data_IF_807532123100
#
_entry.id   IF_807532123100
#
_cell.length_a   1.000
_cell.length_b   1.000
_cell.length_c   1.000
_cell.angle_alpha   90.00
_cell.angle_beta   90.00
_cell.angle_gamma   90.00
#
_symmetry.space_group_name_H-M   'P 1'
#
loop_
_entity.id
_entity.type
_entity.pdbx_description
1 polymer ?
#
# COMPACT_ATOMS: atom_id res chain seq x y z
N UNK A 1 18.92 -9.13 -15.24
CA UNK A 1 18.50 -8.39 -16.14
C UNK A 1 18.16 -7.37 -15.27
N UNK A 2 18.98 -6.05 -15.60
CA UNK A 2 18.31 -4.17 -15.17
C UNK A 2 16.81 -4.29 -15.19
N UNK A 3 16.09 -3.65 -13.83
CA UNK A 3 14.82 -3.53 -14.03
C UNK A 3 14.84 -1.83 -13.33
N UNK A 4 13.81 -1.19 -13.63
CA UNK A 4 13.41 0.18 -13.35
C UNK A 4 13.42 0.47 -11.50
N UNK A 5 12.92 -0.83 -11.09
CA UNK A 5 13.07 -0.70 -9.92
C UNK A 5 14.02 -1.78 -9.35
N UNK A 6 14.96 -1.41 -8.26
CA UNK A 6 16.11 -1.67 -7.65
C UNK A 6 15.89 -2.04 -6.28
N UNK A 7 15.90 -3.40 -6.07
CA UNK A 7 15.61 -3.95 -4.65
C UNK A 7 16.75 -3.22 -3.51
N UNK A 8 18.05 -2.94 -4.06
CA UNK A 8 19.34 -2.12 -3.35
C UNK A 8 18.90 -1.05 -2.37
N UNK A 9 17.36 0.00 -3.59
CA UNK A 9 17.45 1.26 -3.26
C UNK A 9 16.43 1.55 -1.71
N UNK A 10 15.30 0.46 -1.32
CA UNK A 10 14.70 0.12 -0.27
C UNK A 10 15.51 0.43 0.75
N UNK A 11 16.63 -0.21 1.26
CA UNK A 11 17.30 0.01 2.15
C UNK A 11 17.77 1.34 2.52
N UNK A 12 17.90 2.13 1.12
CA UNK A 12 18.24 3.61 1.03
C UNK A 12 17.14 4.69 1.49
N UNK A 13 16.00 4.39 1.23
CA UNK A 13 14.88 5.13 1.72
C UNK A 13 14.99 6.43 2.29
N UNK A 14 16.23 6.13 3.57
CA UNK A 14 16.30 7.68 4.46
C UNK A 14 17.47 8.23 3.72
N UNK A 15 17.85 8.21 3.10
CA UNK A 15 18.76 8.62 1.94
C UNK A 15 17.72 10.23 1.04
N UNK A 16 16.58 9.75 1.19
CA UNK A 16 15.65 10.89 0.12
C UNK A 16 15.71 12.29 1.08
N UNK A 17 16.27 12.32 2.59
CA UNK A 17 16.41 13.54 3.63
C UNK A 17 17.54 14.60 2.82
N UNK A 18 18.32 14.09 2.11
CA UNK A 18 19.67 14.70 2.04
C UNK A 18 19.57 16.23 1.34
N UNK A 19 18.11 16.15 0.40
CA UNK A 19 18.15 17.93 0.21
C UNK A 19 17.26 18.22 1.03
N UNK A 20 16.23 17.65 1.98
CA UNK A 20 15.12 18.14 2.62
C UNK A 20 15.41 17.41 4.02
N UNK A 21 16.22 17.68 5.33
CA UNK A 21 16.45 17.15 6.39
C UNK A 21 14.45 17.25 7.21
N UNK A 22 14.80 18.67 7.27
CA UNK A 22 13.51 19.18 8.37
C UNK A 22 12.62 18.13 8.00
N UNK A 23 12.12 18.16 6.76
CA UNK A 23 10.83 17.46 6.15
C UNK A 23 10.89 16.24 6.09
N UNK A 24 12.14 15.52 5.88
CA UNK A 24 12.69 13.86 6.52
C UNK A 24 12.42 13.55 7.62
N UNK A 25 12.45 14.82 8.47
CA UNK A 25 12.75 14.16 10.09
C UNK A 25 11.28 14.21 10.07
N UNK A 26 10.85 15.06 10.13
CA UNK A 26 9.39 14.98 10.13
C UNK A 26 8.30 14.08 9.66
N UNK A 27 8.33 13.66 8.39
CA UNK A 27 7.98 12.41 7.74
C UNK A 27 8.68 10.97 8.61
N UNK A 28 9.71 10.76 9.02
CA UNK A 28 9.86 9.48 9.37
C UNK A 28 9.58 9.54 11.06
N UNK A 29 9.77 10.78 11.55
CA UNK A 29 8.67 10.65 12.92
C UNK A 29 7.71 9.76 13.24
N UNK A 30 6.80 10.95 12.17
CA UNK A 30 4.95 11.06 11.73
C UNK A 30 5.23 8.79 11.21
N UNK A 31 6.04 8.47 10.41
CA UNK A 31 5.54 7.05 9.90
C UNK A 31 6.14 6.11 10.53
N UNK A 32 7.21 6.31 11.63
CA UNK A 32 7.06 5.28 12.73
C UNK A 32 6.25 5.44 13.71
N UNK A 33 5.61 6.11 14.16
CA UNK A 33 4.86 6.32 15.38
C UNK A 33 3.41 5.74 14.68
N UNK A 34 3.33 5.64 13.50
CA UNK A 34 2.08 4.99 12.68
C UNK A 34 1.96 4.07 12.43
N UNK A 35 3.25 3.07 12.92
CA UNK A 35 3.47 1.37 12.94
C UNK A 35 3.44 0.95 14.13
N UNK A 36 3.85 1.47 15.17
CA UNK A 36 3.87 1.41 17.04
C UNK A 36 2.06 0.73 17.35
N UNK A 37 2.53 -0.10 18.14
CA UNK A 37 1.25 -0.93 18.82
C UNK A 37 0.47 0.40 19.10
N UNK A 38 -1.09 -0.05 18.97
CA UNK A 38 -1.91 0.81 20.02
C UNK A 38 -3.37 0.17 19.53
N UNK A 39 -4.36 0.87 19.27
CA UNK A 39 -6.04 -0.05 19.12
C UNK A 39 -5.37 -0.89 18.03
N UNK A 40 -4.60 -1.07 17.44
CA UNK A 40 -4.06 -1.98 15.81
C UNK A 40 -2.89 -2.77 16.36
N UNK A 41 -2.94 -4.03 16.63
CA UNK A 41 -1.49 -4.75 16.39
C UNK A 41 -0.58 -4.22 15.77
N UNK A 42 0.72 -4.31 15.95
CA UNK A 42 1.68 -3.85 14.40
C UNK A 42 1.95 -5.07 13.46
N UNK A 43 0.77 -6.23 13.59
CA UNK A 43 0.65 -6.85 12.75
C UNK A 43 -0.55 -6.90 11.94
N UNK A 44 -1.60 -6.56 12.45
CA UNK A 44 -2.56 -5.73 11.58
C UNK A 44 -2.47 -4.34 10.90
N UNK A 45 -1.29 -3.71 11.51
CA UNK A 45 -1.10 -2.23 10.49
C UNK A 45 -0.41 -3.51 9.21
N UNK A 46 0.48 -4.21 9.60
CA UNK A 46 1.70 -4.40 8.66
C UNK A 46 0.74 -5.29 7.74
N UNK A 47 -0.44 -5.57 7.78
CA UNK A 47 -1.51 -6.62 6.81
C UNK A 47 -2.22 -5.05 6.10
N UNK A 48 -2.41 -4.28 6.60
CA UNK A 48 -2.84 -3.01 5.52
C UNK A 48 -2.56 -2.40 4.71
N UNK A 49 -0.79 -2.68 5.31
CA UNK A 49 -0.26 -1.85 4.64
C UNK A 49 0.44 -2.26 2.93
N UNK A 50 0.14 -3.75 3.40
CA UNK A 50 0.53 -4.55 2.53
C UNK A 50 -0.63 -4.37 1.17
N UNK A 51 -1.64 -4.34 1.93
CA UNK A 51 -3.40 -4.52 1.15
C UNK A 51 -2.90 -2.93 0.17
N UNK A 52 -2.73 -1.76 1.21
CA UNK A 52 -2.37 -0.90 0.31
C UNK A 52 -1.33 -0.50 -0.67
N UNK A 53 -0.43 -1.81 -0.27
CA UNK A 53 1.21 -1.45 -1.28
C UNK A 53 0.41 -2.43 -2.78
N UNK A 54 -0.19 -3.16 -2.42
CA UNK A 54 -0.99 -3.97 -3.66
C UNK A 54 -1.79 -2.83 -4.54
N UNK A 55 -2.79 -2.19 -3.77
CA UNK A 55 -3.95 -1.23 -4.21
C UNK A 55 -3.04 -0.05 -4.91
N UNK A 56 -2.20 0.29 -4.58
CA UNK A 56 -1.04 1.55 -5.37
C UNK A 56 0.00 1.17 -6.14
N UNK A 57 0.48 0.04 -6.12
CA UNK A 57 1.17 -1.24 -7.40
C UNK A 57 2.58 -0.37 -7.01
N UNK A 58 3.08 -0.55 -5.49
CA UNK A 58 4.74 -0.23 -5.65
C UNK A 58 5.05 -1.42 -5.06
N UNK A 59 5.84 -1.58 -5.94
CA UNK A 59 6.85 -3.10 -5.84
C UNK A 59 8.01 -3.06 -4.84
N UNK A 60 8.38 -1.77 -4.13
CA UNK A 60 9.43 -1.48 -2.40
C UNK A 60 8.24 -1.88 -1.76
N UNK A 61 7.04 -1.27 -1.63
CA UNK A 61 6.42 -1.21 -0.47
C UNK A 61 5.50 -3.03 -0.21
N UNK A 62 5.87 -3.28 -1.83
CA UNK A 62 4.87 -5.12 -1.20
C UNK A 62 6.29 -6.09 -0.93
N UNK A 63 7.63 -5.43 -1.40
CA UNK A 63 8.60 -6.53 -0.27
C UNK A 63 8.84 -6.21 0.53
N UNK A 64 8.74 -4.59 1.32
CA UNK A 64 9.33 -4.25 2.56
C UNK A 64 7.91 -5.05 3.55
N UNK A 65 6.75 -4.90 2.94
CA UNK A 65 5.30 -5.19 3.79
C UNK A 65 5.26 -6.76 3.89
N UNK A 66 5.17 -7.54 2.43
CA UNK A 66 5.51 -8.85 2.82
C UNK A 66 6.55 -9.19 3.85
N UNK A 67 7.55 -8.50 3.90
CA UNK A 67 8.67 -8.71 4.98
C UNK A 67 7.88 -8.45 6.31
N UNK A 68 7.53 -7.84 6.60
CA UNK A 68 7.10 -7.19 7.58
C UNK A 68 6.08 -8.38 8.11
N UNK A 69 5.09 -8.22 7.46
CA UNK A 69 3.71 -8.96 7.59
C UNK A 69 4.41 -10.41 8.68
N UNK A 70 5.37 -11.14 8.05
CA UNK A 70 6.26 -13.08 8.39
C UNK A 70 7.05 -11.97 9.28
N UNK A 71 7.57 -11.18 9.95
CA UNK A 71 8.34 -10.59 10.94
C UNK A 71 7.09 -10.24 12.27
N UNK A 72 6.04 -10.01 11.66
CA UNK A 72 5.37 -10.09 12.95
C UNK A 72 4.19 -11.19 12.97
N UNK A 73 4.14 -12.48 12.49
CA UNK A 73 3.44 -13.07 12.90
C UNK A 73 1.96 -13.39 11.85
N UNK A 74 2.44 -12.73 10.38
CA UNK A 74 1.60 -13.23 9.67
C UNK A 74 1.96 -14.43 8.76
N UNK A 75 0.98 -15.30 8.34
CA UNK A 75 1.56 -16.29 7.40
C UNK A 75 0.73 -15.66 5.92
N UNK A 76 0.95 -16.63 5.15
CA UNK A 76 0.39 -16.70 3.26
C UNK A 76 -1.06 -16.55 3.44
N UNK A 77 -1.73 -17.33 4.20
CA UNK A 77 -3.31 -17.36 4.47
C UNK A 77 -3.79 -16.02 4.64
N UNK A 78 -3.48 -15.47 5.64
CA UNK A 78 -3.81 -13.65 6.05
C UNK A 78 -3.04 -12.75 5.02
N UNK A 79 -2.22 -13.11 4.62
CA UNK A 79 -1.49 -11.91 3.56
C UNK A 79 -2.44 -11.98 2.29
N UNK A 80 -3.08 -13.25 1.95
CA UNK A 80 -3.32 -13.57 0.77
C UNK A 80 -5.29 -13.01 0.67
N UNK A 81 -5.80 -13.38 1.83
CA UNK A 81 -6.93 -12.80 2.59
C UNK A 81 -6.94 -11.54 2.24
N UNK A 82 -6.09 -10.17 2.76
CA UNK A 82 -5.78 -9.01 2.95
C UNK A 82 -5.77 -8.88 1.34
N UNK A 83 -5.29 -9.35 0.87
CA UNK A 83 -4.59 -8.78 -1.31
C UNK A 83 -5.91 -8.65 -1.81
N UNK A 84 -7.08 -9.78 -1.26
CA UNK A 84 -8.35 -10.00 -1.73
C UNK A 84 -8.97 -9.01 -1.62
N UNK A 85 -8.89 -8.37 -0.23
CA UNK A 85 -9.57 -7.17 0.06
C UNK A 85 -9.72 -5.71 -0.44
N UNK A 86 -8.04 -5.86 -0.98
CA UNK A 86 -7.54 -4.34 -2.04
C UNK A 86 -8.35 -4.74 -3.16
N UNK A 87 -8.38 -6.27 -3.66
CA UNK A 87 -8.73 -6.46 -4.98
C UNK A 87 -10.29 -6.05 -4.89
N UNK A 88 -11.28 -6.54 -4.02
CA UNK A 88 -12.47 -6.36 -4.11
C UNK A 88 -12.79 -4.96 -4.16
N UNK A 89 -12.11 -4.25 -3.33
CA UNK A 89 -11.85 -2.41 -3.67
C UNK A 89 -12.32 -2.07 -5.08
N UNK A 90 -10.68 -2.82 -5.53
CA UNK A 90 -10.02 -1.71 -6.57
C UNK A 90 -11.00 -2.31 -7.48
N UNK A 91 -11.77 -3.39 -7.94
CA UNK A 91 -13.03 -3.76 -8.58
C UNK A 91 -14.04 -3.62 -8.78
N UNK A 92 -14.80 -2.98 -7.33
CA UNK A 92 -15.74 -2.87 -6.99
C UNK A 92 -15.41 -1.36 -7.92
N UNK A 93 -14.67 -0.13 -6.84
CA UNK A 93 -14.52 1.09 -7.68
C UNK A 93 -14.68 0.81 -8.85
N UNK A 94 -14.24 0.09 -10.24
CA UNK A 94 -14.81 0.31 -11.32
C UNK A 94 -15.75 0.08 -12.11
N UNK A 95 -16.45 -1.06 -11.25
CA UNK A 95 -18.11 -1.20 -11.75
C UNK A 95 -18.94 -0.33 -11.11
N UNK A 96 -18.73 0.63 -9.92
CA UNK A 96 -19.58 1.62 -9.60
C UNK A 96 -19.28 2.83 -10.44
N UNK A 97 -18.46 3.02 -11.06
CA UNK A 97 -18.25 4.06 -12.26
C UNK A 97 -19.22 3.74 -13.76
N UNK A 98 -19.19 2.22 -13.85
CA UNK A 98 -20.03 2.09 -15.06
C UNK A 98 -21.25 2.55 -14.71
N UNK A 99 -22.00 2.99 -13.62
CA UNK A 99 -23.10 3.85 -13.31
C UNK A 99 -23.42 5.06 -14.04
N UNK A 100 -22.23 5.44 -13.76
CA UNK A 100 -21.92 7.28 -14.16
C UNK A 100 -21.71 7.03 -16.08
N UNK A 101 -20.98 5.93 -16.72
CA UNK A 101 -21.17 5.89 -17.85
C UNK A 101 -22.67 5.11 -18.16
N UNK A 102 -23.72 4.58 -17.56
CA UNK A 102 -25.07 4.23 -17.93
C UNK A 102 -25.57 5.63 -17.97
N UNK A 103 -25.56 6.68 -17.13
CA UNK A 103 -26.58 8.15 -16.74
C UNK A 103 -25.98 8.77 -17.91
N UNK A 104 -24.26 8.40 -18.69
CA UNK A 104 -23.99 9.35 -19.64
C UNK A 104 -25.08 9.08 -20.91
N UNK A 105 -24.80 7.58 -21.36
CA UNK A 105 -25.09 6.78 -22.30
C UNK A 105 -26.70 7.03 -22.41
N UNK A 106 -27.58 7.28 -21.18
CA UNK A 106 -29.09 7.43 -21.43
C UNK A 106 -28.95 8.84 -21.59
N UNK A 107 -28.28 9.51 -21.43
CA UNK A 107 -28.55 11.52 -21.75
C UNK A 107 -28.41 11.41 -22.90
N UNK A 108 -27.61 10.91 -23.83
CA UNK A 108 -26.95 10.67 -24.96
C UNK A 108 -27.98 10.42 -26.14
N UNK A 109 -28.66 9.35 -25.69
CA UNK A 109 -29.90 9.03 -26.20
C UNK A 109 -31.11 9.06 -26.12
N UNK A 110 -31.54 10.11 -25.59
CA UNK A 110 -32.44 10.84 -25.47
C UNK A 110 -32.26 12.10 -26.45
#
# INVERSE_FOLDING_TARGET
METYYKPEDLPKFQEIGKEAPDLAKKFFEYYNTVFEEGELTEREKSLIALAVAHAVQCPYCIDAYTQTCLEKGSHLGEMTEAIHVAVAIRGGASLVHGLQMHNAADKISM
#
